data_IF_325624538772
#
_entry.id   IF_325624538772
#
_cell.length_a   1.000
_cell.length_b   1.000
_cell.length_c   1.000
_cell.angle_alpha   90.00
_cell.angle_beta   90.00
_cell.angle_gamma   90.00
#
_symmetry.space_group_name_H-M   'P 1'
#
loop_
_entity.id
_entity.type
_entity.pdbx_description
1 polymer ?
#
# COMPACT_ATOMS: atom_id res chain seq x y z
N UNK A 1 3.88 4.62 -9.38
CA UNK A 1 3.49 4.52 -8.25
C UNK A 1 2.32 3.75 -7.73
N UNK A 2 2.35 3.77 -5.83
CA UNK A 2 1.98 2.55 -5.36
C UNK A 2 1.72 2.92 -4.12
N UNK A 3 0.84 2.32 -3.60
CA UNK A 3 0.84 3.14 -2.47
C UNK A 3 -0.06 1.99 -1.05
N UNK A 4 0.33 1.57 0.06
CA UNK A 4 0.36 1.05 0.91
C UNK A 4 -0.66 1.47 1.97
N UNK A 5 -1.60 1.06 2.48
CA UNK A 5 -2.56 1.58 3.56
C UNK A 5 -2.32 0.58 4.53
N UNK A 6 -2.08 0.88 5.73
CA UNK A 6 -2.12 0.52 7.04
C UNK A 6 -3.20 0.96 7.78
N UNK A 7 -3.89 -0.10 8.40
CA UNK A 7 -5.07 0.08 9.28
C UNK A 7 -5.11 -0.39 10.82
N UNK A 8 -5.70 -0.18 11.65
CA UNK A 8 -6.05 -0.87 12.75
C UNK A 8 -7.08 -1.83 12.78
N UNK A 9 -7.07 -2.94 13.53
CA UNK A 9 -8.57 -3.66 13.21
C UNK A 9 -9.83 -3.32 12.83
N UNK A 10 -9.90 -2.07 13.80
CA UNK A 10 -10.84 -1.32 14.39
C UNK A 10 -11.51 -0.39 12.50
N UNK A 11 -10.25 -0.29 11.44
CA UNK A 11 -10.49 0.14 10.16
C UNK A 11 -9.47 1.51 10.30
N UNK A 12 -9.23 2.53 11.56
CA UNK A 12 -8.24 3.64 11.44
C UNK A 12 -7.24 3.61 11.07
N UNK A 13 -6.77 4.41 9.93
CA UNK A 13 -5.94 4.48 8.73
C UNK A 13 -4.95 4.78 9.86
N UNK A 14 -3.46 4.42 10.35
CA UNK A 14 -2.80 4.95 11.01
C UNK A 14 -1.49 4.95 10.17
N UNK A 15 -1.33 4.63 9.10
CA UNK A 15 -0.19 5.02 8.02
C UNK A 15 -0.43 4.83 6.21
N UNK A 16 0.11 5.30 5.49
CA UNK A 16 -0.18 5.30 4.10
C UNK A 16 0.91 6.00 3.52
N UNK A 17 1.74 5.19 2.60
CA UNK A 17 3.28 5.79 2.12
C UNK A 17 3.13 6.70 1.04
N UNK A 18 2.18 6.72 0.20
CA UNK A 18 2.04 8.09 -0.72
C UNK A 18 1.94 9.39 0.29
N UNK A 19 1.30 9.51 1.47
CA UNK A 19 1.13 10.67 2.35
C UNK A 19 2.48 11.56 2.79
N UNK A 20 3.63 10.19 2.75
CA UNK A 20 4.99 10.52 3.71
C UNK A 20 5.87 10.99 2.19
N UNK A 21 5.01 10.80 1.13
CA UNK A 21 6.32 11.09 -0.53
C UNK A 21 6.14 12.49 -0.65
N UNK A 22 7.16 13.17 -0.59
CA UNK A 22 6.80 14.21 -0.61
C UNK A 22 7.37 15.05 -1.76
N UNK A 23 6.53 14.73 -2.88
CA UNK A 23 7.07 14.76 -4.48
C UNK A 23 5.70 14.95 -5.30
N UNK A 24 5.54 15.72 -6.21
CA UNK A 24 5.17 15.62 -7.73
C UNK A 24 5.44 13.95 -8.42
N UNK A 25 4.93 12.89 -8.03
CA UNK A 25 4.41 11.89 -9.00
C UNK A 25 3.45 11.91 -10.10
N UNK A 26 4.51 11.87 -11.14
CA UNK A 26 3.76 11.81 -12.37
C UNK A 26 3.66 10.53 -12.66
N UNK A 27 1.89 10.11 -13.11
CA UNK A 27 1.72 8.75 -12.83
C UNK A 27 2.30 8.28 -14.62
N UNK A 28 3.72 7.68 -14.49
CA UNK A 28 4.31 6.51 -15.33
C UNK A 28 3.51 5.54 -15.41
N UNK A 29 2.68 5.25 -16.51
CA UNK A 29 2.11 4.11 -17.44
C UNK A 29 3.30 3.29 -17.95
N UNK A 30 2.83 1.97 -17.49
CA UNK A 30 3.94 0.81 -17.80
C UNK A 30 2.85 -0.16 -18.30
N UNK A 31 3.03 -0.75 -19.58
CA UNK A 31 2.80 -1.89 -19.96
C UNK A 31 3.21 -2.76 -19.34
N UNK A 32 3.03 -4.36 -18.75
CA UNK A 32 3.86 -5.45 -18.20
C UNK A 32 3.30 -6.57 -19.51
N UNK A 33 3.86 -7.80 -20.08
CA UNK A 33 3.74 -8.31 -20.45
C UNK A 33 3.30 -9.62 -19.84
N UNK A 34 2.56 -10.60 -20.73
CA UNK A 34 2.14 -11.82 -20.15
C UNK A 34 3.46 -12.38 -19.17
N UNK A 35 3.48 -12.93 -17.79
CA UNK A 35 3.99 -13.61 -16.81
C UNK A 35 4.84 -12.44 -15.95
N UNK A 36 4.92 -10.88 -16.99
CA UNK A 36 5.71 -10.36 -16.18
C UNK A 36 5.83 -9.97 -14.89
N UNK A 37 6.44 -9.68 -14.29
CA UNK A 37 6.13 -9.01 -12.53
C UNK A 37 7.05 -8.01 -12.22
N UNK A 38 6.33 -6.51 -11.65
CA UNK A 38 6.89 -5.42 -11.08
C UNK A 38 6.74 -5.63 -9.74
N UNK A 39 7.66 -5.35 -9.16
CA UNK A 39 7.92 -5.47 -7.44
C UNK A 39 7.87 -4.43 -6.37
N UNK A 40 7.50 -4.17 -5.54
CA UNK A 40 7.71 -2.49 -4.87
C UNK A 40 7.58 -3.29 -3.46
N UNK A 41 8.24 -2.50 -2.18
CA UNK A 41 8.49 -2.52 -1.34
C UNK A 41 8.83 -1.20 -0.62
N UNK A 42 8.05 -1.17 0.71
CA UNK A 42 8.43 -0.03 1.67
C UNK A 42 8.05 -0.52 2.82
N UNK A 43 8.75 0.52 3.87
CA UNK A 43 8.56 0.04 5.19
C UNK A 43 8.14 0.74 6.14
N UNK A 44 7.50 0.60 7.00
CA UNK A 44 6.25 1.16 8.17
C UNK A 44 7.13 0.01 9.33
N UNK A 45 7.19 1.13 10.36
CA UNK A 45 7.63 1.11 11.71
C UNK A 45 6.35 1.52 12.26
N UNK A 46 5.78 0.43 13.18
CA UNK A 46 4.63 0.79 14.07
C UNK A 46 5.12 1.29 15.15
N UNK A 47 4.01 2.59 16.06
CA UNK A 47 4.28 2.77 17.35
C UNK A 47 3.88 2.23 18.43
N UNK A 48 2.99 1.33 18.09
CA UNK A 48 2.20 0.39 19.43
C UNK A 48 2.13 -0.64 18.48
N UNK A 49 1.98 -1.82 19.94
CA UNK A 49 1.87 -3.16 19.56
C UNK A 49 0.35 -2.98 19.23
N UNK A 50 -0.18 -4.51 18.53
CA UNK A 50 -1.53 -4.39 18.55
C UNK A 50 -1.50 -5.55 16.96
N UNK A 51 -2.79 -5.36 16.69
CA UNK A 51 -3.38 -6.12 15.32
C UNK A 51 -3.60 -4.96 14.50
N UNK A 52 -3.12 -5.32 13.11
CA UNK A 52 -3.22 -4.19 11.78
C UNK A 52 -3.67 -5.47 10.62
N UNK A 53 -4.03 -3.92 9.85
CA UNK A 53 -4.49 -4.99 8.10
C UNK A 53 -3.27 -3.85 7.17
N UNK A 54 -3.18 -4.92 6.09
CA UNK A 54 -2.11 -3.95 5.10
C UNK A 54 -3.24 -4.35 3.68
N UNK A 55 -3.20 -3.12 2.54
CA UNK A 55 -4.02 -3.47 1.74
C UNK A 55 -2.58 -2.43 0.80
N UNK A 56 -2.56 -3.14 -0.57
CA UNK A 56 -1.95 -2.72 -1.80
C UNK A 56 -3.19 -1.80 -2.25
N UNK A 57 -2.52 -0.57 -2.77
CA UNK A 57 -3.72 -0.06 -4.16
C UNK A 57 -2.30 0.69 -5.23
N UNK A 58 -2.77 -0.01 -6.08
CA UNK A 58 -1.80 -0.04 -7.71
C UNK A 58 -2.87 1.63 -8.66
N UNK A 59 -2.60 2.72 -8.95
CA UNK A 59 -3.09 3.10 -9.56
C UNK A 59 -2.96 2.77 -10.91
N UNK A 60 -4.19 2.80 -11.95
CA UNK A 60 -4.22 2.42 -13.34
C UNK A 60 -4.39 3.53 -14.28
N UNK A 61 -4.83 3.02 -15.42
CA UNK A 61 -5.61 3.79 -16.38
C UNK A 61 -7.14 3.86 -15.85
N UNK A 62 -7.25 2.77 -15.43
CA UNK A 62 -9.09 2.25 -15.03
C UNK A 62 -9.17 3.48 -13.90
N UNK A 63 -11.00 4.09 -13.80
CA UNK A 63 -10.99 5.20 -12.85
C UNK A 63 -10.77 4.95 -11.26
N UNK A 64 -10.57 3.54 -10.99
CA UNK A 64 -10.90 2.66 -9.58
C UNK A 64 -9.37 2.07 -9.90
N UNK A 65 -8.67 2.36 -8.78
CA UNK A 65 -7.67 2.08 -8.27
C UNK A 65 -7.48 0.20 -8.01
N UNK A 66 -6.39 -0.57 -8.42
CA UNK A 66 -6.56 -2.06 -8.02
C UNK A 66 -5.94 -1.98 -6.92
N UNK A 67 -6.73 -3.05 -6.21
CA UNK A 67 -6.46 -3.12 -4.65
C UNK A 67 -6.14 -4.29 -4.13
N UNK A 68 -5.42 -4.86 -3.64
CA UNK A 68 -5.43 -6.57 -3.13
C UNK A 68 -6.51 -6.46 -1.84
N UNK A 69 -6.28 -8.10 -1.81
CA UNK A 69 -7.05 -7.96 -0.16
C UNK A 69 -6.25 -7.26 0.48
N UNK A 70 -7.24 -7.26 2.02
CA UNK A 70 -6.93 -7.10 3.29
C UNK A 70 -5.45 -8.21 3.58
N UNK A 71 -4.64 -7.50 4.19
CA UNK A 71 -4.17 -8.73 4.85
C UNK A 71 -4.05 -7.90 6.26
N UNK A 72 -4.14 -9.43 6.92
CA UNK A 72 -4.04 -8.95 8.40
C UNK A 72 -3.26 -9.36 9.26
N UNK A 73 -2.26 -9.22 10.37
CA UNK A 73 -1.25 -9.45 10.71
C UNK A 73 -1.43 -9.09 12.44
N UNK A 74 -0.24 -9.29 13.38
CA UNK A 74 -0.01 -8.73 14.44
C UNK A 74 1.12 -8.07 14.53
N UNK A 75 1.43 -7.51 15.38
CA UNK A 75 2.79 -6.65 15.62
C UNK A 75 3.04 -6.72 17.41
N UNK A 76 4.27 -7.34 17.96
CA UNK A 76 4.41 -7.58 19.05
C UNK A 76 5.29 -6.37 19.66
N UNK A 77 5.92 -6.08 20.67
CA UNK A 77 6.40 -5.08 21.42
C UNK A 77 7.58 -6.05 20.88
#
# INVERSE_FOLDING_TARGET
>A
MFDIIIAHDNGAIVWRRLAHDVGPSILQLRTLAPGERLEWHDAWVPEEPGRYRAQGVLPSDDPEPRRTPWVAFDVSP
#
